data_IF_955328632149
#
_entry.id   IF_955328632149
#
_cell.length_a   1.000
_cell.length_b   1.000
_cell.length_c   1.000
_cell.angle_alpha   90.00
_cell.angle_beta   90.00
_cell.angle_gamma   90.00
#
_symmetry.space_group_name_H-M   'P 1'
#
loop_
_entity.id
_entity.type
_entity.pdbx_description
1 polymer ?
#
# COMPACT_ATOMS: atom_id res chain seq x y z
N UNK A 1 -25.23 11.88 -6.69
CA UNK A 1 -24.73 10.41 -5.62
C UNK A 1 -22.88 10.26 -5.16
N UNK A 2 -22.40 10.36 -4.41
CA UNK A 2 -21.06 10.31 -3.84
C UNK A 2 -20.57 8.63 -4.69
N UNK A 3 -19.55 9.08 -5.69
CA UNK A 3 -18.64 7.83 -6.14
C UNK A 3 -17.83 7.11 -5.36
N UNK A 4 -16.67 7.86 -4.61
CA UNK A 4 -15.77 7.95 -3.88
C UNK A 4 -15.47 8.22 -2.50
N UNK A 5 -15.43 7.63 -1.74
CA UNK A 5 -15.02 8.38 -0.24
C UNK A 5 -13.41 8.17 0.05
N UNK A 6 -12.47 9.03 0.03
CA UNK A 6 -11.29 9.31 0.43
C UNK A 6 -10.80 9.44 2.19
N UNK A 7 -10.28 7.85 2.61
CA UNK A 7 -9.97 8.10 3.82
C UNK A 7 -8.46 8.46 3.91
N UNK A 8 -7.88 9.37 5.10
CA UNK A 8 -7.32 9.79 5.33
C UNK A 8 -6.92 9.37 6.79
N UNK A 9 -5.88 8.28 6.94
CA UNK A 9 -5.23 7.73 8.44
C UNK A 9 -4.46 9.27 8.62
N UNK A 10 -4.66 9.57 9.84
CA UNK A 10 -4.03 10.77 10.72
C UNK A 10 -3.33 10.23 11.44
N UNK A 11 -2.01 10.90 11.82
CA UNK A 11 -0.87 10.54 13.40
C UNK A 11 -0.39 11.79 13.38
N UNK A 12 -0.45 12.79 14.16
CA UNK A 12 0.25 13.87 14.03
C UNK A 12 0.66 14.88 12.63
N UNK A 13 -0.30 14.42 12.06
CA UNK A 13 0.19 15.11 10.76
C UNK A 13 -0.21 17.02 10.46
N UNK A 14 -0.27 17.91 11.64
CA UNK A 14 -0.41 19.19 11.15
C UNK A 14 0.63 19.23 10.52
N UNK A 15 1.66 19.25 10.01
CA UNK A 15 2.42 19.74 9.37
C UNK A 15 1.77 19.64 7.54
N UNK A 16 1.37 18.22 7.15
CA UNK A 16 1.17 18.57 5.84
C UNK A 16 -0.28 18.20 5.75
N UNK A 17 -1.21 18.13 6.72
CA UNK A 17 -2.99 17.96 6.93
C UNK A 17 -3.59 18.82 5.66
N UNK A 18 -3.02 20.27 6.28
CA UNK A 18 -3.67 21.55 5.33
C UNK A 18 -3.61 21.45 3.54
N UNK A 19 -2.39 21.51 3.25
CA UNK A 19 -1.84 21.12 1.60
C UNK A 19 -2.55 20.21 1.11
N UNK A 20 -2.70 18.86 2.19
CA UNK A 20 -3.38 17.87 1.60
C UNK A 20 -4.90 17.95 0.94
N UNK A 21 -5.23 18.42 2.15
CA UNK A 21 -6.69 18.66 2.09
C UNK A 21 -6.96 19.75 1.07
N UNK A 22 -6.36 21.29 1.06
CA UNK A 22 -6.75 21.94 -0.09
C UNK A 22 -6.34 21.57 -1.22
N UNK A 23 -5.60 20.67 -1.88
CA UNK A 23 -5.80 20.00 -3.16
C UNK A 23 -7.00 19.04 -3.44
N UNK A 24 -7.08 17.99 -2.23
CA UNK A 24 -8.58 18.43 -2.42
C UNK A 24 -9.95 18.60 -2.37
N UNK A 25 -10.13 19.87 -2.17
CA UNK A 25 -11.02 20.85 -2.54
C UNK A 25 -11.11 21.59 -4.04
N UNK A 26 -9.69 21.30 -4.49
CA UNK A 26 -9.67 21.72 -6.11
C UNK A 26 -9.73 20.75 -7.19
N UNK A 27 -10.71 19.59 -6.35
CA UNK A 27 -10.47 18.52 -7.36
C UNK A 27 -11.38 18.88 -8.67
N UNK A 28 -10.83 18.44 -9.81
CA UNK A 28 -12.05 18.78 -11.01
C UNK A 28 -13.23 18.17 -10.99
N UNK A 29 -13.36 16.66 -9.82
CA UNK A 29 -14.28 15.94 -9.38
C UNK A 29 -14.70 16.31 -8.07
N UNK A 30 -15.86 16.31 -7.86
CA UNK A 30 -16.27 16.59 -6.41
C UNK A 30 -17.16 15.83 -5.95
N UNK A 31 -17.76 14.46 -6.60
CA UNK A 31 -18.77 13.69 -5.79
C UNK A 31 -17.78 12.19 -5.33
N UNK A 32 -17.40 12.84 -4.81
CA UNK A 32 -16.93 12.03 -3.21
C UNK A 32 -16.86 12.83 -1.85
N UNK A 33 -16.46 11.68 -0.89
CA UNK A 33 -16.73 12.35 0.57
C UNK A 33 -15.09 12.08 1.24
N UNK A 34 -15.16 12.61 2.12
CA UNK A 34 -13.72 12.91 2.78
C UNK A 34 -14.15 12.33 4.23
N UNK A 35 -13.48 11.13 4.88
CA UNK A 35 -13.52 10.19 6.03
C UNK A 35 -11.85 10.69 6.25
N UNK A 36 -11.28 11.73 7.91
CA UNK A 36 -10.14 11.50 8.53
C UNK A 36 -10.08 10.39 9.46
N UNK A 37 -9.25 9.39 9.87
CA UNK A 37 -9.50 8.60 10.96
C UNK A 37 -8.21 9.32 11.97
N UNK A 38 -8.38 9.90 12.70
CA UNK A 38 -7.38 10.35 13.47
C UNK A 38 -7.42 9.08 14.48
N UNK A 39 -5.42 8.79 14.46
CA UNK A 39 -5.03 7.58 15.03
C UNK A 39 -4.72 7.98 16.47
N UNK A 40 -5.41 9.00 16.98
CA UNK A 40 -4.62 9.30 18.71
C UNK A 40 -3.53 10.33 18.57
N UNK A 41 -3.69 11.57 17.67
CA UNK A 41 -2.89 12.20 17.54
C UNK A 41 -2.90 13.67 18.53
N UNK A 42 -1.66 14.50 19.11
CA UNK A 42 -1.29 15.05 20.16
C UNK A 42 -0.97 16.43 19.91
N UNK A 43 -1.05 16.41 18.73
CA UNK A 43 -0.89 17.75 17.93
C UNK A 43 -1.72 18.79 17.35
N UNK A 44 -2.27 18.77 17.24
CA UNK A 44 -4.10 19.61 17.53
C UNK A 44 -4.55 19.32 15.81
N UNK A 45 -4.27 18.50 15.38
CA UNK A 45 -4.32 18.08 14.00
C UNK A 45 -5.90 17.53 13.54
N UNK A 46 -6.55 16.97 14.70
CA UNK A 46 -8.05 16.62 14.61
C UNK A 46 -8.74 17.41 14.26
N UNK A 47 -8.70 18.68 15.68
CA UNK A 47 -9.53 20.10 15.80
C UNK A 47 -9.10 21.25 14.98
N UNK A 48 -7.83 20.79 14.25
CA UNK A 48 -7.70 21.80 12.86
C UNK A 48 -8.83 22.23 12.01
N UNK A 49 -8.22 19.92 11.79
CA UNK A 49 -9.96 19.80 10.27
C UNK A 49 -10.97 20.09 10.99
N UNK A 50 -11.56 19.81 12.16
CA UNK A 50 -13.14 19.98 13.01
C UNK A 50 -13.41 21.61 12.73
N UNK A 51 -12.68 22.67 12.23
CA UNK A 51 -12.69 23.84 12.54
C UNK A 51 -12.56 24.39 11.37
N UNK A 52 -11.80 23.89 10.25
CA UNK A 52 -11.55 24.37 8.83
C UNK A 52 -12.39 23.63 8.33
N UNK A 53 -12.36 22.60 8.13
CA UNK A 53 -13.10 21.65 6.91
C UNK A 53 -14.29 20.95 7.16
N UNK A 54 -15.22 21.65 7.85
CA UNK A 54 -16.48 21.01 8.37
C UNK A 54 -17.12 20.21 7.13
N UNK A 55 -16.95 19.98 5.82
CA UNK A 55 -16.89 18.92 5.06
C UNK A 55 -16.64 17.66 5.32
N UNK A 56 -15.07 17.62 6.07
CA UNK A 56 -14.71 16.45 6.38
C UNK A 56 -15.32 15.93 7.71
N UNK A 57 -15.49 14.07 7.59
CA UNK A 57 -16.00 13.42 8.81
C UNK A 57 -14.76 13.20 9.17
N UNK A 58 -14.83 13.75 10.86
CA UNK A 58 -13.57 13.28 10.91
C UNK A 58 -13.76 12.06 12.15
N UNK A 59 -13.20 10.80 12.49
CA UNK A 59 -13.63 9.86 13.74
C UNK A 59 -12.20 9.73 14.36
N UNK A 60 -12.46 9.54 15.63
CA UNK A 60 -11.03 9.71 16.36
C UNK A 60 -10.55 8.36 17.31
N UNK A 61 -9.08 8.35 17.40
CA UNK A 61 -8.86 6.76 17.94
C UNK A 61 -8.27 7.51 19.45
N UNK A 62 -8.70 6.85 20.63
CA UNK A 62 -7.92 7.35 21.58
C UNK A 62 -6.27 7.07 21.74
N UNK A 63 -5.98 6.15 20.52
CA UNK A 63 -4.62 6.10 20.78
C UNK A 63 -4.27 5.62 19.09
N UNK A 64 -3.29 5.51 19.04
CA UNK A 64 -2.33 4.44 17.53
C UNK A 64 -2.40 3.17 17.44
N UNK A 65 -3.70 3.29 16.40
CA UNK A 65 -3.99 1.37 16.48
C UNK A 65 -3.40 1.02 15.22
N UNK A 66 -2.47 1.33 14.84
CA UNK A 66 -1.60 1.34 13.29
C UNK A 66 -2.28 1.56 12.06
N UNK A 67 -1.87 1.49 10.90
CA UNK A 67 -2.02 1.81 9.54
C UNK A 67 -3.60 1.03 9.33
N UNK A 68 -3.26 -0.31 9.31
CA UNK A 68 -4.23 -1.60 8.66
C UNK A 68 -5.87 -0.68 9.28
N UNK A 69 -5.72 -0.70 10.82
CA UNK A 69 -6.90 -0.72 11.45
C UNK A 69 -7.64 0.87 11.28
N UNK A 70 -6.82 1.81 11.25
CA UNK A 70 -7.57 2.91 10.87
C UNK A 70 -7.93 3.29 9.50
N UNK A 71 -7.33 2.67 8.43
CA UNK A 71 -7.52 2.33 7.09
C UNK A 71 -9.23 1.51 6.64
N UNK A 72 -9.07 0.52 7.55
CA UNK A 72 -10.23 -0.72 7.57
C UNK A 72 -11.40 0.67 8.52
N UNK A 73 -11.23 1.19 9.36
CA UNK A 73 -11.91 1.96 9.80
C UNK A 73 -13.09 2.50 8.65
N UNK A 74 -12.81 3.75 8.26
CA UNK A 74 -12.59 4.25 6.93
C UNK A 74 -13.47 3.94 5.72
N UNK A 75 -12.70 2.65 5.21
CA UNK A 75 -13.37 1.73 4.06
C UNK A 75 -15.08 0.78 5.05
N UNK A 76 -15.41 0.51 6.33
CA UNK A 76 -16.34 0.21 7.10
C UNK A 76 -17.48 1.48 7.19
N UNK A 77 -16.81 2.52 7.30
CA UNK A 77 -17.73 3.79 7.24
C UNK A 77 -18.14 4.22 5.89
N UNK A 78 -17.50 4.25 4.64
CA UNK A 78 -17.60 4.20 3.41
C UNK A 78 -18.95 3.64 2.83
N UNK A 79 -19.76 4.75 2.51
CA UNK A 79 -20.84 4.20 1.59
C UNK A 79 -20.96 4.36 -0.38
N UNK A 80 -19.70 4.68 -0.36
CA UNK A 80 -19.60 4.58 -2.09
C UNK A 80 -19.18 3.52 -2.72
N UNK A 81 -18.89 3.11 -4.01
CA UNK A 81 -18.37 1.94 -4.64
C UNK A 81 -16.80 1.88 -4.39
N UNK A 82 -16.39 2.77 -3.97
CA UNK A 82 -14.86 3.27 -4.69
C UNK A 82 -14.40 3.71 -3.24
N UNK A 83 -13.08 3.52 -2.66
CA UNK A 83 -12.46 4.15 -1.88
C UNK A 83 -11.26 4.42 -2.00
N UNK A 84 -10.77 5.46 -1.91
CA UNK A 84 -9.20 5.97 -2.30
C UNK A 84 -8.72 6.21 -0.47
N UNK A 85 -7.58 5.03 -0.63
CA UNK A 85 -6.88 5.71 0.65
C UNK A 85 -5.83 6.56 0.07
N UNK A 86 -5.84 7.52 1.25
CA UNK A 86 -5.11 8.52 0.74
C UNK A 86 -3.78 9.29 2.14
N UNK A 87 -2.37 8.77 2.19
CA UNK A 87 -1.80 9.44 3.32
C UNK A 87 -1.81 11.48 3.24
N UNK A 88 -1.63 11.66 4.81
CA UNK A 88 -2.01 13.07 4.94
C UNK A 88 -0.74 13.82 4.65
N UNK A 89 0.43 13.18 4.02
CA UNK A 89 1.52 13.89 3.86
C UNK A 89 1.70 14.21 1.81
N UNK A 90 0.27 13.72 1.57
CA UNK A 90 0.52 14.04 0.17
C UNK A 90 -0.20 15.56 -0.80
N UNK A 91 0.54 15.70 -1.85
CA UNK A 91 -0.56 16.77 -2.74
C UNK A 91 -1.20 16.01 -3.50
N UNK A 92 -2.49 16.21 -4.37
CA UNK A 92 -3.09 15.50 -5.39
C UNK A 92 -3.24 16.49 -6.35
N UNK A 93 -2.53 16.36 -7.70
CA UNK A 93 -3.26 16.87 -8.73
C UNK A 93 -4.62 17.08 -9.08
N UNK A 94 -5.07 18.22 -9.71
CA UNK A 94 -6.37 18.78 -9.75
C UNK A 94 -7.55 17.39 -10.48
N UNK A 95 -6.74 16.36 -11.41
CA UNK A 95 -7.40 15.47 -12.14
C UNK A 95 -7.35 14.46 -11.71
N UNK A 96 -6.87 13.95 -9.84
CA UNK A 96 -6.30 12.56 -9.37
C UNK A 96 -7.41 11.98 -9.21
N UNK A 97 -8.38 12.00 -8.74
CA UNK A 97 -10.00 11.80 -7.99
C UNK A 97 -10.46 11.40 -9.42
N UNK A 98 -10.47 12.46 -10.61
CA UNK A 98 -11.34 11.83 -11.54
C UNK A 98 -10.59 10.60 -12.23
N UNK A 99 -9.34 10.64 -12.65
CA UNK A 99 -8.68 9.84 -13.35
C UNK A 99 -8.36 8.58 -12.75
N UNK A 100 -8.79 8.29 -11.01
CA UNK A 100 -8.45 6.98 -10.13
C UNK A 100 -9.91 6.40 -10.88
N UNK A 101 -10.99 7.46 -10.22
CA UNK A 101 -12.73 6.89 -10.35
C UNK A 101 -12.77 6.01 -12.17
N UNK A 102 -12.24 7.08 -13.08
CA UNK A 102 -12.28 6.77 -14.62
C UNK A 102 -11.70 5.23 -14.90
N UNK A 103 -10.40 5.43 -14.29
CA UNK A 103 -9.88 3.79 -14.29
C UNK A 103 -10.15 2.56 -13.51
N UNK A 104 -10.95 2.97 -12.77
CA UNK A 104 -12.03 2.49 -11.99
C UNK A 104 -12.98 1.46 -12.82
N UNK A 105 -13.82 2.42 -13.44
CA UNK A 105 -15.38 2.42 -14.18
C UNK A 105 -14.77 1.44 -15.73
N UNK A 106 -13.48 2.12 -15.94
CA UNK A 106 -13.64 1.31 -17.52
C UNK A 106 -12.36 0.01 -17.11
N UNK A 107 -12.27 -0.82 -15.80
CA UNK A 107 -11.77 -1.92 -15.67
C UNK A 107 -12.08 -2.77 -14.80
N UNK A 108 -13.37 -3.46 -15.35
CA UNK A 108 -14.41 -4.28 -14.10
C UNK A 108 -13.14 -5.44 -13.24
N UNK A 109 -12.47 -5.85 -14.05
CA UNK A 109 -11.22 -6.76 -13.33
C UNK A 109 -10.33 -5.85 -12.24
N UNK A 110 -10.31 -4.65 -11.85
CA UNK A 110 -9.77 -4.27 -11.11
C UNK A 110 -10.21 -4.05 -9.51
N UNK A 111 -9.09 -4.33 -8.73
CA UNK A 111 -9.09 -4.11 -7.14
C UNK A 111 -9.04 -2.87 -6.75
N UNK A 112 -7.73 -2.65 -7.45
CA UNK A 112 -7.52 -1.16 -6.84
C UNK A 112 -6.33 -0.67 -8.47
N UNK A 113 -6.05 0.46 -8.00
CA UNK A 113 -5.37 1.64 -8.91
C UNK A 113 -4.84 2.33 -8.04
N UNK A 114 -3.25 2.55 -8.86
CA UNK A 114 -2.22 3.26 -7.95
C UNK A 114 -1.96 4.30 -8.79
N UNK A 115 -1.98 5.70 -8.45
CA UNK A 115 -1.45 6.73 -9.28
C UNK A 115 -0.40 6.95 -9.54
N UNK A 116 0.31 7.76 -10.35
CA UNK A 116 1.48 8.01 -10.45
C UNK A 116 2.34 9.09 -9.46
N UNK A 117 2.94 8.35 -8.11
CA UNK A 117 3.58 9.24 -6.87
C UNK A 117 4.90 9.58 -7.40
N UNK A 118 4.95 11.03 -7.35
CA UNK A 118 6.20 11.44 -7.03
C UNK A 118 6.70 12.40 -6.12
N UNK A 119 7.77 12.24 -5.58
CA UNK A 119 8.42 12.57 -4.79
C UNK A 119 8.23 14.36 -4.69
N UNK A 120 7.45 14.84 -3.64
CA UNK A 120 7.55 16.39 -3.44
C UNK A 120 8.45 16.98 -3.70
N UNK A 121 9.57 16.94 -2.90
CA UNK A 121 11.11 17.44 -2.46
C UNK A 121 11.42 17.70 -4.35
N UNK A 122 10.95 16.33 -5.12
CA UNK A 122 11.73 16.17 -6.41
C UNK A 122 10.76 16.06 -7.50
N UNK A 123 10.03 16.63 -7.57
CA UNK A 123 9.28 16.28 -9.01
C UNK A 123 9.21 15.32 -10.28
N UNK A 124 10.30 15.71 -10.63
CA UNK A 124 10.88 14.80 -11.76
C UNK A 124 11.41 13.14 -11.20
N UNK A 125 11.18 12.78 -9.59
CA UNK A 125 11.64 11.45 -9.21
C UNK A 125 10.28 10.68 -8.75
N UNK A 126 10.38 9.86 -9.23
CA UNK A 126 9.48 9.15 -9.24
C UNK A 126 9.03 8.63 -7.62
N UNK A 127 8.41 8.71 -6.52
CA UNK A 127 8.30 7.96 -5.01
C UNK A 127 7.58 6.26 -5.75
N UNK A 128 6.66 6.58 -6.18
CA UNK A 128 6.11 5.17 -6.15
C UNK A 128 4.93 4.92 -7.17
N UNK A 129 5.05 4.02 -8.47
CA UNK A 129 3.81 3.70 -9.43
C UNK A 129 3.49 2.38 -8.81
N UNK A 130 2.71 1.81 -7.93
CA UNK A 130 2.68 0.63 -7.21
C UNK A 130 3.56 0.04 -6.96
N UNK A 131 2.95 -1.13 -6.42
CA UNK A 131 4.45 -2.23 -6.47
C UNK A 131 4.72 -3.66 -6.77
N UNK A 132 5.70 -4.06 -6.71
CA UNK A 132 6.06 -5.67 -8.02
C UNK A 132 6.52 -6.43 -6.10
N UNK A 133 6.24 -7.63 -6.12
CA UNK A 133 6.09 -8.54 -4.98
C UNK A 133 6.80 -9.84 -6.10
N UNK A 134 8.32 -10.75 -5.46
CA UNK A 134 8.84 -11.44 -6.21
C UNK A 134 9.19 -12.93 -5.36
N UNK A 135 9.81 -13.31 -6.33
CA UNK A 135 10.20 -14.82 -5.34
C UNK A 135 11.33 -14.54 -4.39
N UNK A 136 11.79 -14.03 -4.31
CA UNK A 136 12.99 -13.79 -3.13
C UNK A 136 12.41 -13.20 -1.99
N UNK A 137 11.01 -12.90 -1.95
CA UNK A 137 9.94 -12.63 -0.52
C UNK A 137 9.91 -11.10 -0.30
N UNK A 138 10.68 -10.23 -1.50
CA UNK A 138 10.70 -9.28 -1.58
C UNK A 138 9.77 -7.99 -2.60
N UNK A 139 9.21 -7.01 -1.78
CA UNK A 139 8.26 -5.92 -2.25
C UNK A 139 9.33 -4.69 -2.94
N UNK A 140 9.00 -4.13 -3.61
CA UNK A 140 9.71 -3.02 -4.36
C UNK A 140 8.80 -1.99 -5.03
N UNK A 141 8.70 -0.87 -5.19
CA UNK A 141 8.03 0.29 -5.54
C UNK A 141 8.73 0.56 -7.31
N UNK A 142 7.43 0.45 -8.13
CA UNK A 142 7.88 0.76 -9.41
C UNK A 142 8.28 2.06 -9.73
N UNK A 143 9.79 2.77 -10.41
CA UNK A 143 9.69 3.60 -10.46
C UNK A 143 11.08 4.36 -9.44
N UNK A 144 10.48 3.75 -8.01
CA UNK A 144 11.27 4.40 -7.08
C UNK A 144 12.65 5.05 -7.20
N UNK A 145 12.78 6.20 -7.47
CA UNK A 145 13.93 7.24 -7.38
C UNK A 145 14.44 7.56 -9.05
N UNK A 146 13.38 7.30 -10.17
CA UNK A 146 13.80 6.98 -11.29
C UNK A 146 12.99 8.30 -11.75
N UNK A 147 13.47 8.83 -13.06
CA UNK A 147 13.29 9.84 -13.86
C UNK A 147 11.75 9.60 -13.96
N UNK A 148 10.87 10.67 -13.57
CA UNK A 148 9.36 10.25 -13.49
C UNK A 148 8.73 10.69 -15.38
N UNK A 149 9.28 11.33 -16.06
CA UNK A 149 9.05 11.19 -17.06
C UNK A 149 8.81 9.82 -18.55
N UNK A 150 10.04 8.86 -17.68
CA UNK A 150 9.77 7.91 -18.37
C UNK A 150 8.65 6.35 -17.92
N UNK A 151 7.94 6.89 -17.14
CA UNK A 151 6.26 6.40 -15.98
C UNK A 151 5.36 7.00 -17.04
N UNK A 152 4.94 7.27 -17.90
CA UNK A 152 4.28 7.67 -18.90
C UNK A 152 2.80 6.34 -18.98
N UNK A 153 3.25 5.57 -18.87
CA UNK A 153 2.54 4.08 -19.36
C UNK A 153 1.99 3.36 -18.87
N UNK A 154 0.29 3.32 -18.64
CA UNK A 154 -0.05 2.56 -17.74
C UNK A 154 0.31 1.07 -17.53
N UNK A 155 -0.25 0.02 -16.64
CA UNK A 155 0.41 -1.06 -16.60
C UNK A 155 -0.05 -2.05 -15.62
N UNK A 156 0.14 -2.75 -15.63
CA UNK A 156 0.04 -4.33 -14.34
C UNK A 156 1.12 -4.27 -13.75
N UNK A 157 0.42 -4.03 -12.21
CA UNK A 157 0.97 -3.84 -10.99
C UNK A 157 0.79 -5.11 -10.49
N UNK A 158 1.78 -5.54 -9.18
CA UNK A 158 1.56 -6.82 -8.23
C UNK A 158 0.30 -5.84 -7.40
N UNK A 159 1.09 -4.80 -6.48
CA UNK A 159 0.16 -3.96 -5.79
C UNK A 159 -0.25 -2.81 -5.70
N UNK A 160 -0.98 -1.95 -5.48
CA UNK A 160 -1.47 -0.90 -4.98
C UNK A 160 -0.62 -0.05 -3.46
N UNK A 161 -0.14 0.63 -3.61
CA UNK A 161 0.42 1.47 -2.38
C UNK A 161 -0.70 1.88 -1.93
N UNK A 162 -1.26 1.54 -0.49
CA UNK A 162 -2.23 2.28 0.09
C UNK A 162 -2.26 3.78 0.75
N UNK A 163 -1.21 4.14 0.43
CA UNK A 163 -0.86 6.04 0.39
C UNK A 163 -1.54 6.25 -0.33
N UNK A 164 -2.11 6.37 -1.65
CA UNK A 164 -2.63 6.99 -2.51
C UNK A 164 -3.35 6.14 -3.77
N UNK A 165 -4.18 5.04 -3.24
CA UNK A 165 -4.78 4.51 -4.16
C UNK A 165 -5.88 4.07 -3.96
N UNK A 166 -6.71 4.08 -5.52
CA UNK A 166 -8.29 3.66 -4.98
C UNK A 166 -8.24 2.50 -5.42
N UNK A 167 -9.38 2.07 -4.56
CA UNK A 167 -10.25 0.53 -4.27
C UNK A 167 -11.98 0.59 -4.73
N UNK A 168 -11.85 -1.10 -5.09
CA UNK A 168 -13.33 -1.25 -5.54
C UNK A 168 -13.85 -1.85 -3.89
N UNK A 169 -14.66 -1.36 -3.42
CA UNK A 169 -15.21 -1.71 -2.40
C UNK A 169 -15.84 -3.17 -2.22
N UNK A 170 -16.64 -3.37 -3.03
CA UNK A 170 -17.14 -4.50 -2.93
C UNK A 170 -15.90 -6.11 -2.83
N UNK A 171 -15.12 -5.63 -3.33
CA UNK A 171 -14.06 -6.78 -3.51
C UNK A 171 -13.25 -7.07 -1.90
N UNK A 172 -13.49 -6.10 -0.96
CA UNK A 172 -13.25 -6.27 0.40
C UNK A 172 -14.10 -7.38 0.79
N UNK A 173 -15.41 -7.44 0.32
CA UNK A 173 -16.48 -8.59 1.14
C UNK A 173 -16.02 -10.01 0.64
N UNK A 174 -15.45 -10.12 -0.39
CA UNK A 174 -15.08 -11.44 -1.26
C UNK A 174 -13.51 -11.79 -0.27
N UNK A 175 -12.69 -10.82 -0.12
CA UNK A 175 -11.35 -11.00 0.03
C UNK A 175 -10.78 -11.16 1.30
N UNK A 176 -11.61 -10.19 2.10
CA UNK A 176 -11.56 -9.59 3.46
C UNK A 176 -10.70 -8.42 3.48
N UNK A 177 -10.82 -7.11 4.46
CA UNK A 177 -10.37 -6.28 4.37
C UNK A 177 -8.57 -6.18 4.72
N UNK A 178 -8.53 -4.89 5.28
CA UNK A 178 -6.36 -5.08 5.20
C UNK A 178 -6.28 -6.11 6.97
N UNK A 179 -5.29 -6.43 6.93
CA UNK A 179 -5.07 -7.51 7.82
C UNK A 179 -4.18 -6.56 9.43
N UNK A 180 -5.23 -6.61 9.81
CA UNK A 180 -4.05 -5.89 11.35
C UNK A 180 -3.34 -6.21 12.00
N UNK A 181 -2.95 -7.72 11.71
CA UNK A 181 -1.51 -8.15 12.36
C UNK A 181 -0.54 -7.14 11.53
N UNK A 182 -0.93 -7.12 10.31
CA UNK A 182 0.57 -6.24 9.78
C UNK A 182 0.62 -4.75 10.64
N UNK A 183 -0.27 -4.53 10.98
CA UNK A 183 -0.05 -2.98 12.10
C UNK A 183 0.30 -2.02 10.33
N UNK A 184 1.17 -1.95 10.21
CA UNK A 184 1.92 -1.19 9.09
C UNK A 184 3.10 -2.26 8.38
N UNK A 185 3.28 -1.99 6.83
CA UNK A 185 4.47 -2.02 5.85
C UNK A 185 3.74 -3.52 5.74
N UNK A 186 3.63 -3.93 4.33
CA UNK A 186 3.28 -4.75 3.31
C UNK A 186 2.08 -5.23 3.54
N UNK A 187 0.82 -4.70 4.07
CA UNK A 187 -0.44 -4.84 3.93
C UNK A 187 -1.18 -4.66 3.02
N UNK A 188 -0.34 -3.86 1.81
CA UNK A 188 -0.94 -3.37 0.46
C UNK A 188 -0.62 -4.76 -0.41
N UNK A 189 0.41 -5.33 -0.33
CA UNK A 189 0.81 -6.54 -0.62
C UNK A 189 0.24 -7.82 0.01
N UNK A 190 -0.22 -7.25 0.57
CA UNK A 190 -1.04 -8.79 1.51
C UNK A 190 -2.73 -8.74 0.61
N UNK A 191 -3.26 -7.88 1.22
CA UNK A 191 -4.52 -7.42 0.37
C UNK A 191 -4.35 -7.76 -1.03
N UNK A 192 -3.38 -7.01 -1.74
CA UNK A 192 -2.92 -7.30 -3.44
C UNK A 192 -3.24 -8.85 -3.67
N UNK A 193 -1.91 -9.53 -2.59
CA UNK A 193 -1.95 -10.85 -2.93
C UNK A 193 -3.44 -11.76 -2.52
N UNK A 194 -4.00 -11.23 -1.65
CA UNK A 194 -5.70 -12.16 -1.87
C UNK A 194 -6.85 -11.72 -3.15
N UNK A 195 -6.14 -10.83 -3.50
CA UNK A 195 -7.40 -9.91 -4.66
C UNK A 195 -6.64 -10.86 -5.66
N UNK A 196 -5.49 -11.06 -6.03
CA UNK A 196 -5.03 -11.85 -7.05
C UNK A 196 -5.18 -13.46 -7.12
N UNK A 197 -5.35 -13.72 -5.98
CA UNK A 197 -6.06 -15.38 -5.24
C UNK A 197 -7.58 -15.49 -5.82
N UNK A 198 -8.68 -14.42 -5.91
CA UNK A 198 -9.79 -14.49 -6.34
C UNK A 198 -9.97 -13.91 -7.93
N UNK A 199 -8.83 -13.20 -8.19
CA UNK A 199 -8.78 -13.20 -9.67
C UNK A 199 -8.95 -11.98 -10.73
N UNK A 200 -8.64 -11.27 -9.55
CA UNK A 200 -8.51 -9.61 -9.59
C UNK A 200 -7.21 -9.05 -9.99
N UNK A 201 -7.27 -7.76 -10.75
CA UNK A 201 -6.28 -7.25 -10.84
C UNK A 201 -5.87 -6.01 -10.36
N UNK A 202 -4.44 -5.68 -10.55
CA UNK A 202 -4.05 -4.02 -10.08
C UNK A 202 -3.96 -3.16 -11.22
N UNK A 203 -3.33 -1.95 -11.12
CA UNK A 203 -3.07 -0.98 -12.66
C UNK A 203 -2.48 0.24 -12.44
N UNK A 204 -1.13 0.71 -12.35
CA UNK A 204 -1.08 2.01 -12.73
C UNK A 204 -1.41 2.98 -13.39
N UNK A 205 -1.73 3.94 -12.72
CA UNK A 205 -2.25 4.98 -13.71
C UNK A 205 -1.99 6.40 -13.77
N UNK A 206 -0.65 6.63 -14.93
CA UNK A 206 0.31 7.49 -15.38
C UNK A 206 -0.43 9.27 -15.01
N UNK A 207 -1.82 9.08 -15.66
CA UNK A 207 -2.42 10.12 -15.54
C UNK A 207 -3.06 11.12 -14.37
N UNK A 208 -3.39 10.12 -13.12
CA UNK A 208 -3.32 10.22 -11.43
C UNK A 208 -1.95 10.83 -11.29
N UNK A 209 -1.80 11.71 -11.08
CA UNK A 209 -0.82 12.92 -10.22
C UNK A 209 -0.93 13.41 -8.72
N UNK A 210 0.42 12.29 -7.78
CA UNK A 210 0.36 12.77 -6.27
C UNK A 210 1.64 13.07 -6.26
N UNK A 211 1.57 14.16 -5.09
CA UNK A 211 2.63 14.32 -4.76
C UNK A 211 3.23 13.89 -3.46
N UNK A 212 4.25 13.14 -2.81
CA UNK A 212 4.25 12.58 -1.96
C UNK A 212 5.54 12.72 -0.82
N UNK A 213 5.33 13.53 0.46
CA UNK A 213 6.45 14.17 1.13
C UNK A 213 7.61 12.58 1.40
N UNK A 214 7.21 11.40 1.46
CA UNK A 214 7.81 10.36 1.64
C UNK A 214 8.46 10.28 3.47
N UNK A 215 9.72 9.77 3.55
CA UNK A 215 10.02 9.61 4.75
C UNK A 215 9.63 10.65 5.62
N UNK A 216 9.37 11.90 5.76
CA UNK A 216 8.99 12.70 6.66
C UNK A 216 8.50 12.18 7.56
N UNK A 217 7.62 11.65 7.97
CA UNK A 217 7.05 11.27 8.90
C UNK A 217 7.81 10.18 9.55
N UNK A 218 8.78 9.57 9.35
CA UNK A 218 9.19 8.50 9.57
C UNK A 218 10.80 8.67 9.94
N UNK A 219 11.26 10.12 9.81
CA UNK A 219 12.82 10.64 9.38
C UNK A 219 13.81 10.07 8.44
N UNK A 220 13.42 8.92 8.09
CA UNK A 220 14.72 7.79 7.85
C UNK A 220 14.11 7.30 7.36
N UNK A 221 14.94 6.60 5.73
CA UNK A 221 14.52 5.73 4.86
C UNK A 221 14.60 4.48 5.56
N UNK A 222 16.11 4.07 6.37
CA UNK A 222 16.10 3.06 7.57
C UNK A 222 15.93 3.38 8.59
N UNK A 223 15.23 3.04 9.23
CA UNK A 223 14.68 2.92 11.14
C UNK A 223 14.46 1.90 11.32
N UNK A 224 14.52 1.28 13.13
CA UNK A 224 14.12 0.26 13.49
C UNK A 224 13.00 -0.09 13.29
N UNK A 225 12.04 0.52 13.54
CA UNK A 225 10.40 0.41 13.33
C UNK A 225 10.34 -0.10 12.12
N UNK A 226 10.70 0.49 10.99
CA UNK A 226 10.36 0.14 9.68
C UNK A 226 11.34 -1.55 9.48
N UNK A 227 12.47 -1.38 9.93
CA UNK A 227 13.01 -2.57 9.29
C UNK A 227 12.41 -3.80 10.35
N UNK A 228 12.26 -3.51 11.69
CA UNK A 228 11.24 -4.49 12.36
C UNK A 228 9.73 -5.01 11.86
N UNK A 229 9.31 -3.92 11.04
CA UNK A 229 7.64 -4.44 11.29
C UNK A 229 7.84 -4.92 9.76
N UNK A 230 8.45 -4.22 9.28
CA UNK A 230 8.33 -5.52 7.31
C UNK A 230 9.43 -6.51 7.52
N UNK A 231 10.37 -6.78 7.98
CA UNK A 231 11.08 -8.29 8.42
C UNK A 231 9.86 -8.84 9.15
N UNK A 232 9.20 -8.50 10.14
CA UNK A 232 8.38 -9.88 10.62
C UNK A 232 7.06 -10.18 9.72
N UNK A 233 6.56 -8.75 9.07
CA UNK A 233 5.63 -9.02 7.97
C UNK A 233 5.77 -9.61 6.38
N UNK A 234 6.95 -9.96 6.04
CA UNK A 234 7.80 -10.52 5.06
C UNK A 234 7.61 -12.04 5.32
N UNK A 235 7.72 -12.67 6.16
CA UNK A 235 7.59 -14.35 7.19
C UNK A 235 5.78 -14.00 6.86
N UNK A 236 5.53 -13.45 7.49
CA UNK A 236 3.94 -13.23 8.00
C UNK A 236 2.78 -13.32 6.22
N UNK A 237 3.54 -12.51 5.64
CA UNK A 237 2.89 -12.23 4.16
C UNK A 237 2.78 -13.57 3.41
N UNK A 238 4.56 -14.20 3.21
CA UNK A 238 4.27 -15.73 2.89
C UNK A 238 3.65 -16.55 3.66
N UNK A 239 3.78 -17.06 4.37
CA UNK A 239 2.77 -18.05 5.12
C UNK A 239 1.48 -17.96 5.09
N UNK A 240 1.08 -17.09 5.31
CA UNK A 240 -0.64 -16.57 5.10
C UNK A 240 -0.87 -17.09 3.71
N UNK A 241 -0.20 -15.89 2.57
CA UNK A 241 -0.85 -15.89 1.24
C UNK A 241 -0.63 -17.12 0.34
N UNK A 242 0.78 -17.76 0.35
CA UNK A 242 1.08 -18.61 -0.46
C UNK A 242 1.01 -19.99 -0.13
N UNK A 243 0.30 -20.59 -0.69
CA UNK A 243 -0.06 -22.52 -0.91
C UNK A 243 1.21 -23.11 -0.20
N UNK A 244 1.07 -24.17 0.33
CA UNK A 244 2.40 -25.14 0.49
C UNK A 244 3.70 -25.32 -0.36
N UNK A 245 2.84 -25.73 -1.32
CA UNK A 245 3.43 -26.26 -3.27
C UNK A 245 4.30 -25.04 -3.38
N UNK A 246 3.29 -23.80 -3.86
CA UNK A 246 4.62 -22.51 -3.51
C UNK A 246 5.48 -22.12 -3.23
N UNK A 247 5.61 -22.07 -1.43
CA UNK A 247 6.36 -22.14 -0.45
C UNK A 247 7.40 -23.04 -1.04
N UNK A 248 7.12 -24.15 -1.04
CA UNK A 248 8.78 -25.30 -1.40
C UNK A 248 8.84 -24.48 -2.88
N UNK A 249 8.26 -24.31 -3.75
CA UNK A 249 8.94 -24.37 -4.82
C UNK A 249 9.87 -23.06 -4.99
N UNK A 250 9.58 -22.24 -3.91
CA UNK A 250 10.54 -21.05 -3.69
C UNK A 250 11.43 -21.00 -3.17
N UNK A 251 11.35 -22.16 -1.97
CA UNK A 251 12.46 -22.26 -1.23
C UNK A 251 13.62 -21.72 -1.08
N UNK A 252 14.33 -21.94 -2.16
CA UNK A 252 15.80 -21.99 -2.36
C UNK A 252 15.71 -20.01 -2.69
N UNK A 253 15.03 -19.42 -3.57
CA UNK A 253 14.93 -17.92 -3.93
C UNK A 253 14.71 -17.53 -2.17
N UNK A 254 13.52 -17.32 -1.84
CA UNK A 254 12.73 -16.97 -0.54
C UNK A 254 14.31 -17.18 0.41
N UNK A 255 15.18 -18.23 0.50
CA UNK A 255 16.29 -18.66 1.06
C UNK A 255 17.32 -17.51 0.86
N UNK A 256 17.97 -17.62 -0.22
CA UNK A 256 18.67 -16.49 -1.08
C UNK A 256 18.07 -15.06 -0.38
N UNK A 257 16.79 -14.95 -0.82
CA UNK A 257 16.33 -13.40 -0.39
C UNK A 257 16.58 -12.94 1.31
N UNK A 258 16.43 -13.59 1.99
CA UNK A 258 16.67 -13.66 3.00
C UNK A 258 18.03 -13.41 3.78
N UNK A 259 18.86 -13.96 3.51
CA UNK A 259 20.01 -14.28 3.09
C UNK A 259 20.39 -12.47 2.90
N UNK A 260 20.74 -12.10 1.69
CA UNK A 260 21.08 -11.11 1.46
C UNK A 260 20.58 -10.08 2.08
N UNK A 261 18.97 -10.12 2.76
CA UNK A 261 18.76 -9.04 3.51
C UNK A 261 19.42 -8.96 4.60
N UNK A 262 19.81 -10.32 5.05
CA UNK A 262 20.27 -10.23 6.78
C UNK A 262 21.97 -9.99 6.69
N UNK A 263 22.37 -9.83 5.47
CA UNK A 263 23.82 -9.30 4.87
C UNK A 263 23.71 -7.69 5.09
N UNK A 264 22.82 -7.68 4.39
CA UNK A 264 22.49 -6.10 4.35
C UNK A 264 22.43 -5.46 5.26
N UNK A 265 21.56 -5.68 6.22
CA UNK A 265 21.06 -4.76 7.23
C UNK A 265 21.81 -4.85 8.64
N UNK A 266 22.81 -6.26 8.62
CA UNK A 266 24.17 -6.26 9.26
C UNK A 266 25.01 -5.21 8.46
N UNK A 267 25.44 -5.08 7.45
CA UNK A 267 26.01 -3.91 7.05
C UNK A 267 25.82 -2.49 7.27
N UNK A 268 24.57 -2.42 7.76
CA UNK A 268 23.79 -1.24 7.79
C UNK A 268 23.76 -1.01 9.39
N UNK A 269 23.99 -1.92 10.43
CA UNK A 269 23.84 -2.22 12.10
C UNK A 269 22.79 -2.19 12.47
N UNK A 270 21.62 -2.65 11.63
CA UNK A 270 20.47 -3.62 11.78
C UNK A 270 20.00 -4.89 11.85
N UNK A 271 21.19 -5.23 12.10
CA UNK A 271 21.03 -6.80 12.07
C UNK A 271 20.08 -7.23 13.13
N UNK A 272 20.47 -7.20 14.26
CA UNK A 272 19.17 -7.32 15.63
C UNK A 272 18.10 -6.96 15.26
N UNK A 273 17.70 -5.74 15.08
CA UNK A 273 16.23 -5.08 14.55
C UNK A 273 15.50 -6.48 13.41
N UNK A 274 16.39 -7.11 12.43
CA UNK A 274 16.28 -7.36 11.35
C UNK A 274 15.52 -9.09 12.04
N UNK A 275 16.43 -9.63 12.14
CA UNK A 275 16.10 -10.63 13.20
C UNK A 275 15.01 -10.90 13.83
N UNK A 276 15.17 -9.73 14.45
CA UNK A 276 14.03 -9.60 15.69
C UNK A 276 12.54 -9.95 14.89
N UNK A 277 12.42 -9.08 13.95
CA UNK A 277 11.14 -9.16 13.32
C UNK A 277 10.95 -10.12 12.58
N UNK A 278 11.60 -11.04 11.60
CA UNK A 278 12.01 -12.21 10.98
C UNK A 278 11.33 -13.10 12.64
N UNK A 279 11.80 -13.36 13.88
CA UNK A 279 11.05 -14.54 15.06
C UNK A 279 10.09 -13.96 14.96
N UNK A 280 9.70 -12.69 15.12
CA UNK A 280 8.05 -11.81 15.65
C UNK A 280 7.43 -12.34 14.56
N UNK A 281 7.60 -12.54 13.18
CA UNK A 281 6.74 -12.89 11.77
C UNK A 281 6.54 -14.34 11.97
N UNK A 282 7.30 -15.27 12.28
CA UNK A 282 7.18 -16.70 12.93
C UNK A 282 6.04 -16.91 13.79
N UNK A 283 5.97 -16.39 15.19
CA UNK A 283 5.52 -16.16 15.79
C UNK A 283 3.46 -15.92 15.61
N UNK A 284 3.06 -15.01 14.05
CA UNK A 284 2.32 -14.74 13.83
C UNK A 284 1.63 -15.58 13.14
N UNK A 285 2.52 -16.33 12.63
CA UNK A 285 2.38 -17.87 11.33
C UNK A 285 1.13 -19.01 11.94
N UNK A 286 0.24 -18.81 12.25
CA UNK A 286 -0.82 -19.07 12.95
C UNK A 286 -1.97 -19.67 11.55
N UNK A 287 -2.72 -20.97 12.31
CA UNK A 287 -3.52 -21.69 11.22
C UNK A 287 -4.44 -21.13 10.88
N UNK A 288 -5.02 -20.62 11.04
CA UNK A 288 -6.32 -19.62 11.50
C UNK A 288 -5.94 -18.48 10.45
N UNK A 289 -5.20 -17.83 9.93
CA UNK A 289 -4.42 -16.98 9.80
C UNK A 289 -4.12 -16.55 8.20
N UNK A 290 -3.95 -18.41 7.47
CA UNK A 290 -3.97 -18.59 6.17
C UNK A 290 -4.88 -18.76 5.78
N UNK A 291 -4.75 -17.86 4.45
CA UNK A 291 -5.31 -18.30 3.25
C UNK A 291 -5.81 -19.61 2.74
N UNK A 292 -7.08 -19.98 3.12
CA UNK A 292 -7.69 -21.06 2.45
C UNK A 292 -7.29 -21.52 0.85
N UNK A 293 -6.51 -22.44 0.48
CA UNK A 293 -5.86 -23.14 -0.92
C UNK A 293 -6.99 -23.24 -1.43
N UNK A 294 -7.58 -23.00 -2.92
CA UNK A 294 -8.95 -22.96 -3.40
C UNK A 294 -8.44 -23.47 -4.76
N UNK A 295 -8.86 -24.73 -5.67
CA UNK A 295 -8.72 -25.57 -5.80
C UNK A 295 -9.32 -24.70 -7.69
N UNK A 296 -10.43 -23.94 -7.30
CA UNK A 296 -11.00 -23.06 -8.58
C UNK A 296 -10.20 -21.78 -8.46
N UNK A 297 -9.24 -21.89 -7.92
CA UNK A 297 -8.08 -20.52 -8.44
C UNK A 297 -6.94 -20.96 -9.22
N UNK A 298 -6.72 -21.93 -9.04
CA UNK A 298 -5.76 -22.64 -9.69
C UNK A 298 -4.60 -21.65 -10.58
N UNK A 299 -5.46 -21.65 -11.84
CA UNK A 299 -4.96 -20.48 -12.65
C UNK A 299 -4.45 -19.19 -12.69
N UNK A 300 -5.26 -18.72 -11.35
CA UNK A 300 -4.45 -17.64 -10.22
C UNK A 300 -2.80 -17.90 -9.75
N UNK A 301 -2.98 -18.62 -8.99
CA UNK A 301 -1.76 -19.41 -8.23
C UNK A 301 -0.63 -19.35 -9.26
N UNK A 302 -0.88 -20.30 -10.49
CA UNK A 302 0.27 -20.03 -11.86
C UNK A 302 0.43 -18.92 -12.23
N UNK A 303 -0.92 -18.39 -12.67
CA UNK A 303 0.02 -16.93 -12.97
C UNK A 303 0.68 -15.72 -11.59
N UNK A 304 0.17 -15.93 -10.97
CA UNK A 304 0.91 -15.66 -9.52
C UNK A 304 2.38 -15.88 -9.34
N UNK A 305 2.81 -17.25 -9.92
CA UNK A 305 4.10 -18.14 -9.48
C UNK A 305 5.06 -17.60 -10.98
N UNK A 306 3.96 -17.62 -11.89
CA UNK A 306 4.63 -17.18 -13.30
C UNK A 306 5.23 -15.22 -13.03
N UNK A 307 4.47 -14.41 -12.28
CA UNK A 307 5.06 -12.97 -12.12
C UNK A 307 6.41 -12.94 -11.10
N UNK A 308 5.66 -13.41 -10.15
CA UNK A 308 7.09 -13.91 -8.70
C UNK A 308 8.63 -14.00 -9.19
N UNK A 309 8.48 -15.12 -10.53
CA UNK A 309 9.69 -15.02 -10.78
C UNK A 309 10.26 -13.84 -12.09
N UNK A 310 9.17 -13.36 -13.03
CA UNK A 310 9.49 -12.72 -14.01
C UNK A 310 9.64 -11.41 -12.90
N UNK A 311 9.06 -11.00 -11.61
CA UNK A 311 9.23 -9.54 -11.25
C UNK A 311 11.06 -9.56 -10.77
N UNK A 312 11.93 -10.90 -9.96
CA UNK A 312 13.03 -10.97 -10.13
C UNK A 312 13.92 -10.18 -11.02
N UNK A 313 13.57 -10.75 -12.27
CA UNK A 313 14.13 -9.62 -13.65
C UNK A 313 13.66 -8.56 -13.94
N UNK A 314 12.50 -7.78 -13.35
CA UNK A 314 12.06 -6.46 -13.19
C UNK A 314 12.59 -6.02 -12.33
N UNK A 315 13.34 -6.71 -11.57
CA UNK A 315 13.93 -5.95 -10.07
C UNK A 315 15.25 -5.63 -10.68
N UNK A 316 15.40 -6.88 -11.34
CA UNK A 316 17.39 -6.52 -11.69
C UNK A 316 17.29 -5.24 -13.31
N UNK A 317 16.29 -5.35 -13.93
CA UNK A 317 16.15 -4.05 -14.86
C UNK A 317 16.30 -2.67 -14.60
N UNK A 318 15.18 -2.19 -13.65
CA UNK A 318 15.01 -1.47 -12.96
C UNK A 318 16.09 -0.67 -11.70
N UNK A 319 17.27 -1.87 -10.97
CA UNK A 319 18.69 -1.37 -11.17
C UNK A 319 19.71 -0.26 -12.37
N UNK A 320 19.38 -0.65 -13.30
CA UNK A 320 20.34 -0.59 -14.44
C UNK A 320 19.69 0.68 -15.29
N UNK A 321 18.63 1.39 -15.56
CA UNK A 321 18.02 2.06 -15.92
C UNK A 321 17.77 3.32 -15.07
#
# INVERSE_FOLDING_TARGET
MQTATIVIPNLNGMKFLKDCLDSLMEQSRQDFSIILIDNGSEDGSAEYVESHYPEVQVCRNDKNLGFCRAVNQGILLSQTPYVILLNNDTVCDPFYVEELVRAMEEREDAFACAPKMVQMADPERMDNGGDYYCALGWAYAYGKGKDARNYQKERKIFSACAGASIYRKKIFDEIGLFDEAHFAYLEDIDVSYRARIAGYRNYYIPEALVRHAGSATTGSVYNEFKIRYSSRNSIYLIYKNMPWLQILLNLPLLAAGFFIKTLFFAGKGYFREYVTGLRKGVALCKKERKVPFRRKNLKNYVRIQWELWINIFRRLTDLHF
#
